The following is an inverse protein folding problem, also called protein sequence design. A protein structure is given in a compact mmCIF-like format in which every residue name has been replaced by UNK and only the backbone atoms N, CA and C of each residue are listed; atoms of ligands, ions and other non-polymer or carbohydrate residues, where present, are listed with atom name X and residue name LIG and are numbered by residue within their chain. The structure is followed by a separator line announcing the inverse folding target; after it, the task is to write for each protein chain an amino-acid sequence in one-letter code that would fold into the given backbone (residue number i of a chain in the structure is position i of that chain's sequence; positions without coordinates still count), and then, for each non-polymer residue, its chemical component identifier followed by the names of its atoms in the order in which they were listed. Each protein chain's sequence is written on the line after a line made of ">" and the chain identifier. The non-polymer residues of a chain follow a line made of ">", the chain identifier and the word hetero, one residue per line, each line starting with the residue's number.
data_IF_582582382666
#
_entry.id   IF_582582382666
#
_cell.length_a   1.000
_cell.length_b   1.000
_cell.length_c   1.000
_cell.angle_alpha   90.00
_cell.angle_beta   90.00
_cell.angle_gamma   90.00
#
_symmetry.space_group_name_H-M   'P 1'
#
loop_
_entity.id
_entity.type
_entity.pdbx_description
1 polymer ?
#
# COMPACT_ATOMS: atom_id res chain seq x y z
N UNK A 1 41.44 -15.22 -19.51
CA UNK A 1 41.25 -16.02 -18.71
C UNK A 1 39.96 -15.26 -17.48
N UNK A 2 39.79 -13.81 -17.85
CA UNK A 2 38.45 -13.38 -17.23
C UNK A 2 37.02 -13.45 -17.88
N UNK A 3 36.91 -13.27 -19.39
CA UNK A 3 35.58 -13.37 -20.17
C UNK A 3 34.97 -14.53 -20.12
N UNK A 4 35.58 -15.86 -19.69
CA UNK A 4 34.95 -16.53 -19.51
C UNK A 4 34.33 -17.32 -18.60
N UNK A 5 34.60 -16.63 -17.52
CA UNK A 5 34.01 -16.46 -15.65
C UNK A 5 32.60 -15.85 -16.04
N UNK A 6 32.69 -14.68 -16.47
CA UNK A 6 31.80 -13.79 -16.81
C UNK A 6 30.43 -14.19 -17.91
N UNK A 7 30.86 -14.89 -18.76
CA UNK A 7 29.93 -15.80 -19.65
C UNK A 7 29.37 -17.08 -19.08
N UNK A 8 30.19 -17.35 -18.00
CA UNK A 8 28.94 -18.77 -16.82
C UNK A 8 28.30 -18.06 -15.88
N UNK A 9 28.53 -16.64 -15.28
CA UNK A 9 27.89 -16.12 -14.65
C UNK A 9 26.71 -15.36 -15.49
N UNK A 10 26.37 -15.28 -16.69
CA UNK A 10 25.49 -14.42 -17.23
C UNK A 10 24.48 -15.91 -17.74
N UNK A 11 25.03 -16.80 -18.38
CA UNK A 11 24.14 -17.92 -18.56
C UNK A 11 23.65 -18.57 -17.35
N UNK A 12 24.02 -18.38 -15.87
CA UNK A 12 23.61 -18.92 -14.71
C UNK A 12 22.65 -18.01 -14.58
N UNK A 13 23.05 -16.73 -14.85
CA UNK A 13 21.72 -15.47 -14.48
C UNK A 13 20.00 -15.24 -15.49
N UNK A 14 20.94 -15.94 -16.61
CA UNK A 14 19.64 -16.17 -17.47
C UNK A 14 18.94 -17.34 -17.12
N UNK A 15 19.36 -18.67 -16.88
CA UNK A 15 18.96 -19.55 -16.49
C UNK A 15 18.10 -19.27 -15.17
N UNK A 16 18.23 -18.64 -14.45
CA UNK A 16 17.48 -18.03 -13.17
C UNK A 16 16.45 -17.63 -13.54
N UNK A 17 16.49 -16.34 -14.41
CA UNK A 17 15.50 -15.54 -14.73
C UNK A 17 14.41 -16.54 -15.65
N UNK A 18 15.05 -17.48 -16.31
CA UNK A 18 14.05 -18.37 -17.32
C UNK A 18 13.31 -19.20 -16.15
N UNK A 19 13.79 -19.28 -15.25
CA UNK A 19 13.04 -20.20 -14.17
C UNK A 19 12.13 -19.84 -13.54
N UNK A 20 12.54 -18.60 -13.02
CA UNK A 20 11.61 -17.37 -12.47
C UNK A 20 10.17 -16.90 -13.60
N UNK A 21 10.38 -17.08 -14.54
CA UNK A 21 9.76 -16.67 -16.14
C UNK A 21 8.75 -17.74 -15.62
N UNK A 22 9.33 -19.22 -15.89
CA UNK A 22 8.32 -20.25 -16.18
C UNK A 22 7.62 -20.29 -14.26
N UNK A 23 8.20 -20.15 -14.12
CA UNK A 23 7.69 -20.42 -12.57
C UNK A 23 6.18 -19.63 -12.54
N UNK A 24 6.36 -18.41 -12.61
CA UNK A 24 5.39 -17.06 -12.50
C UNK A 24 4.25 -17.48 -13.63
N UNK A 25 4.91 -18.49 -15.23
CA UNK A 25 3.92 -18.54 -16.04
C UNK A 25 2.28 -19.41 -15.48
N UNK A 26 3.56 -20.75 -14.87
CA UNK A 26 2.53 -21.45 -13.98
C UNK A 26 2.41 -21.46 -12.85
N UNK A 27 2.51 -20.43 -12.23
CA UNK A 27 1.57 -19.64 -11.35
C UNK A 27 0.08 -19.10 -11.95
N UNK A 28 0.83 -18.34 -12.78
CA UNK A 28 -0.19 -17.66 -13.16
C UNK A 28 -1.14 -18.20 -14.31
N UNK A 29 -0.70 -19.36 -15.25
CA UNK A 29 -1.82 -20.40 -15.57
C UNK A 29 -2.88 -20.87 -14.54
N UNK A 30 -2.23 -21.20 -13.40
CA UNK A 30 -3.39 -21.83 -12.40
C UNK A 30 -4.24 -21.08 -11.58
N UNK A 31 -3.70 -19.92 -11.44
CA UNK A 31 -4.95 -18.32 -10.93
C UNK A 31 -5.67 -18.81 -11.78
N UNK A 32 -5.74 -18.49 -13.27
CA UNK A 32 -6.70 -18.31 -14.24
C UNK A 32 -7.29 -19.52 -14.37
N UNK A 33 -7.37 -20.54 -14.31
CA UNK A 33 -7.32 -21.89 -13.90
C UNK A 33 -8.88 -21.74 -12.87
N UNK A 34 -8.18 -21.46 -11.40
CA UNK A 34 -8.87 -21.29 -10.12
C UNK A 34 -10.00 -20.47 -10.54
N UNK A 35 -9.95 -19.19 -11.22
CA UNK A 35 -10.31 -17.87 -11.78
C UNK A 35 -11.67 -18.46 -12.78
N UNK A 36 -11.63 -18.99 -13.67
CA UNK A 36 -12.52 -19.74 -14.81
C UNK A 36 -12.87 -20.95 -13.77
N UNK A 37 -12.51 -21.59 -12.62
CA UNK A 37 -13.69 -22.57 -12.22
C UNK A 37 -14.23 -22.03 -11.27
N UNK A 38 -14.27 -21.03 -10.45
CA UNK A 38 -14.88 -20.43 -9.36
C UNK A 38 -15.58 -19.51 -10.62
N UNK A 39 -15.76 -18.65 -11.51
CA UNK A 39 -16.62 -18.37 -12.20
C UNK A 39 -17.14 -18.72 -13.92
N UNK A 40 -17.16 -20.14 -13.84
CA UNK A 40 -17.93 -20.96 -14.47
C UNK A 40 -19.33 -21.69 -13.77
N UNK A 41 -18.97 -21.32 -12.43
CA UNK A 41 -20.42 -22.10 -11.85
C UNK A 41 -21.35 -20.73 -11.75
N UNK A 42 -21.04 -19.92 -12.33
CA UNK A 42 -22.08 -18.46 -12.67
C UNK A 42 -22.61 -18.53 -13.53
N UNK A 43 -23.62 -19.74 -14.23
CA UNK A 43 -24.75 -19.52 -14.49
C UNK A 43 -25.78 -19.15 -13.92
N UNK A 44 -26.07 -17.67 -13.63
CA UNK A 44 -27.05 -16.98 -12.38
C UNK A 44 -26.15 -16.57 -11.85
N UNK A 45 -26.09 -15.09 -11.59
CA UNK A 45 -25.94 -14.29 -11.16
C UNK A 45 -25.82 -14.83 -9.17
N UNK A 46 -24.88 -15.36 -8.13
CA UNK A 46 -25.22 -15.53 -6.98
C UNK A 46 -25.44 -14.27 -6.20
N UNK A 47 -26.04 -14.70 -5.16
CA UNK A 47 -26.74 -13.60 -4.32
C UNK A 47 -25.62 -12.99 -3.74
N UNK A 48 -23.95 -13.38 -3.30
CA UNK A 48 -23.05 -12.58 -3.00
C UNK A 48 -22.69 -11.88 -4.07
N UNK A 49 -22.71 -12.01 -5.27
CA UNK A 49 -22.27 -10.89 -6.62
C UNK A 49 -23.09 -9.88 -6.91
N UNK A 50 -24.62 -10.45 -6.55
CA UNK A 50 -25.77 -9.26 -6.62
C UNK A 50 -25.77 -8.17 -5.74
N UNK A 51 -24.95 -8.57 -4.25
CA UNK A 51 -24.80 -7.88 -2.87
C UNK A 51 -23.59 -6.89 -3.00
N UNK A 52 -22.62 -7.84 -3.44
CA UNK A 52 -20.89 -7.04 -3.97
C UNK A 52 -21.63 -5.85 -4.79
N UNK A 53 -22.41 -6.17 -5.89
CA UNK A 53 -22.70 -5.23 -7.34
C UNK A 53 -23.65 -4.33 -6.29
N UNK A 54 -24.34 -4.22 -5.67
CA UNK A 54 -25.13 -3.41 -5.11
C UNK A 54 -24.48 -2.54 -3.79
N UNK A 55 -23.54 -2.71 -3.24
CA UNK A 55 -22.73 -1.97 -1.84
C UNK A 55 -21.84 -1.07 -3.09
N UNK A 56 -21.28 -1.73 -3.84
CA UNK A 56 -20.56 -0.75 -4.85
C UNK A 56 -21.00 0.16 -6.02
N UNK A 57 -22.12 -0.02 -5.87
CA UNK A 57 -23.59 1.16 -6.49
C UNK A 57 -23.80 2.05 -5.90
N UNK A 58 -23.66 1.90 -4.51
CA UNK A 58 -23.99 2.55 -3.33
C UNK A 58 -23.38 3.78 -3.13
N UNK A 59 -22.09 3.71 -3.81
CA UNK A 59 -20.44 4.83 -4.18
C UNK A 59 -21.55 6.37 -4.24
N UNK A 60 -21.03 7.05 -3.16
CA UNK A 60 -21.78 8.62 -3.06
C UNK A 60 -23.02 8.80 -3.66
N UNK A 61 -24.13 7.73 -3.51
CA UNK A 61 -25.55 7.83 -3.68
C UNK A 61 -26.10 8.13 -2.13
N UNK A 62 -27.12 8.85 -2.02
CA UNK A 62 -27.89 8.83 -1.29
C UNK A 62 -28.95 8.22 -0.26
N UNK A 63 -29.07 7.09 -1.68
CA UNK A 63 -30.05 5.65 -0.95
C UNK A 63 -29.87 5.13 -0.20
N UNK A 64 -30.13 5.06 1.44
CA UNK A 64 -30.01 4.29 2.15
C UNK A 64 -28.89 4.92 2.79
N UNK A 65 -27.95 6.37 2.47
CA UNK A 65 -27.00 6.19 2.83
C UNK A 65 -27.75 7.32 4.31
N UNK A 66 -26.52 7.04 5.78
CA UNK A 66 -27.25 7.28 7.49
C UNK A 66 -25.74 8.08 7.49
N UNK A 67 -24.93 8.63 6.92
CA UNK A 67 -23.45 9.21 7.02
C UNK A 67 -23.51 9.96 5.73
N UNK A 68 -22.79 11.37 6.30
CA UNK A 68 -21.93 12.02 5.47
C UNK A 68 -20.19 11.97 5.71
N UNK A 69 -19.60 11.67 4.56
CA UNK A 69 -18.14 12.10 4.88
C UNK A 69 -17.74 13.67 4.45
N UNK A 70 -16.97 14.43 5.00
CA UNK A 70 -16.87 15.80 4.72
C UNK A 70 -15.29 15.85 4.28
N UNK A 71 -15.29 16.05 2.79
CA UNK A 71 -13.71 15.83 2.27
C UNK A 71 -13.43 17.65 2.02
N UNK A 72 -12.12 17.97 1.97
CA UNK A 72 -12.21 19.46 1.73
C UNK A 72 -12.52 20.00 0.44
N UNK A 73 -13.20 19.39 -0.52
CA UNK A 73 -13.79 20.19 -1.46
C UNK A 73 -14.78 19.99 -1.63
N UNK A 74 -15.53 18.89 -0.87
CA UNK A 74 -16.99 17.94 -1.47
C UNK A 74 -17.21 17.50 -0.23
N UNK A 75 -18.81 17.09 -0.22
CA UNK A 75 -19.59 15.65 0.54
C UNK A 75 -19.82 14.88 0.25
N UNK A 76 -19.99 13.85 0.37
CA UNK A 76 -20.28 12.86 -0.16
C UNK A 76 -21.14 11.79 0.58
N UNK A 77 -22.51 11.47 -0.11
CA UNK A 77 -23.42 10.41 1.29
C UNK A 77 -22.61 9.05 1.41
N UNK A 78 -23.02 8.29 2.50
CA UNK A 78 -21.95 7.53 2.39
C UNK A 78 -22.84 6.23 3.69
N UNK A 79 -22.44 5.37 4.46
CA UNK A 79 -23.58 4.31 4.99
C UNK A 79 -22.24 3.51 5.96
N UNK A 80 -23.33 3.67 7.43
CA UNK A 80 -22.02 3.62 8.82
C UNK A 80 -21.58 1.95 7.77
N UNK A 81 -23.08 0.95 7.80
CA UNK A 81 -22.81 -0.78 7.52
C UNK A 81 -21.73 -0.93 6.53
N UNK A 82 -21.18 -0.08 5.72
CA UNK A 82 -20.21 0.10 4.82
C UNK A 82 -18.98 0.08 5.52
N UNK A 83 -18.70 1.19 6.03
CA UNK A 83 -17.88 1.05 6.61
C UNK A 83 -17.06 0.42 7.86
N UNK A 84 -18.28 -0.09 8.97
CA UNK A 84 -18.26 -1.14 9.80
C UNK A 84 -17.71 -2.64 8.94
N UNK A 85 -18.49 -2.54 7.83
CA UNK A 85 -18.01 -3.97 7.20
C UNK A 85 -16.48 -4.23 6.72
N UNK A 86 -15.69 -3.12 6.21
CA UNK A 86 -14.14 -2.74 6.02
C UNK A 86 -13.29 -2.83 7.02
N UNK A 87 -13.90 -2.39 8.73
CA UNK A 87 -12.62 -2.02 9.51
C UNK A 87 -13.35 -2.34 10.91
N UNK A 88 -13.00 -2.61 11.85
CA UNK A 88 -13.32 -2.58 13.20
C UNK A 88 -13.26 -1.03 13.79
N UNK A 89 -11.96 -0.06 12.98
CA UNK A 89 -11.76 1.25 13.41
C UNK A 89 -13.50 2.00 13.50
N UNK A 90 -14.46 1.56 12.51
CA UNK A 90 -15.91 1.75 12.63
C UNK A 90 -16.53 1.10 13.36
N UNK A 91 -16.55 0.82 14.55
CA UNK A 91 -17.13 -0.19 15.12
C UNK A 91 -18.75 0.55 15.33
N UNK A 92 -20.17 -0.05 15.41
CA UNK A 92 -21.43 0.49 15.71
C UNK A 92 -21.20 1.30 16.64
N UNK A 93 -20.88 0.76 17.84
CA UNK A 93 -20.77 2.09 19.11
C UNK A 93 -20.21 3.78 18.83
N UNK A 94 -19.20 3.29 17.85
CA UNK A 94 -18.27 4.47 17.45
C UNK A 94 -19.17 5.17 16.68
N UNK A 95 -19.76 4.75 15.82
CA UNK A 95 -20.56 5.68 14.61
C UNK A 95 -21.96 6.06 15.10
N UNK A 96 -22.71 5.67 16.15
CA UNK A 96 -23.96 5.13 16.58
C UNK A 96 -24.87 6.75 16.36
N UNK A 97 -24.28 7.82 17.07
CA UNK A 97 -24.84 9.41 16.88
C UNK A 97 -23.81 10.09 15.88
N UNK A 98 -22.90 9.71 14.98
CA UNK A 98 -22.31 10.43 13.68
C UNK A 98 -23.10 10.59 12.37
N UNK A 99 -23.13 11.60 12.37
CA UNK A 99 -24.35 11.72 10.51
C UNK A 99 -22.90 12.54 9.94
N UNK A 100 -22.03 13.06 10.22
CA UNK A 100 -20.51 13.14 9.72
C UNK A 100 -19.60 12.64 10.06
N UNK A 101 -18.67 12.43 9.36
CA UNK A 101 -17.18 12.46 9.50
C UNK A 101 -16.31 12.83 9.01
N UNK A 102 -15.38 14.05 9.63
CA UNK A 102 -15.11 15.06 8.65
C UNK A 102 -13.57 14.25 8.26
N UNK A 103 -12.77 14.11 7.12
CA UNK A 103 -12.00 13.94 6.68
C UNK A 103 -11.04 14.68 5.90
N UNK A 104 -12.34 16.05 6.02
CA UNK A 104 -10.89 17.21 5.45
C UNK A 104 -9.67 17.25 5.53
N UNK A 105 -8.97 17.21 6.70
CA UNK A 105 -7.56 17.01 7.15
C UNK A 105 -6.54 15.97 5.87
N UNK A 106 -7.76 14.70 4.89
CA UNK A 106 -6.77 13.77 4.49
C UNK A 106 -5.96 14.80 3.47
N UNK A 107 -4.90 14.84 2.59
CA UNK A 107 -4.09 15.31 1.88
C UNK A 107 -4.92 14.92 0.43
N UNK A 108 -4.79 16.18 -0.43
CA UNK A 108 -5.17 15.60 -1.83
C UNK A 108 -6.39 15.17 -1.96
N UNK A 109 -6.41 14.03 -3.07
CA UNK A 109 -7.22 13.33 -3.02
C UNK A 109 -7.75 11.44 -2.66
N UNK A 110 -7.06 11.79 -1.39
CA UNK A 110 -6.51 10.63 -0.66
C UNK A 110 -7.92 10.37 0.08
N UNK A 111 -9.07 10.95 0.60
CA UNK A 111 -10.17 10.50 1.07
C UNK A 111 -11.42 10.11 0.01
N UNK A 112 -11.30 11.14 -1.07
CA UNK A 112 -11.93 10.56 -2.03
C UNK A 112 -11.73 9.21 -2.72
N UNK A 113 -10.71 8.92 -3.00
CA UNK A 113 -10.49 7.14 -3.61
C UNK A 113 -10.55 6.70 -2.00
N UNK A 114 -10.01 6.83 -1.37
CA UNK A 114 -10.23 6.16 -0.34
C UNK A 114 -11.43 5.37 0.42
N UNK A 115 -12.50 6.56 -0.13
CA UNK A 115 -14.24 6.13 0.03
C UNK A 115 -14.98 5.39 -1.12
N UNK A 116 -14.02 5.97 -2.30
CA UNK A 116 -13.81 4.54 -3.45
C UNK A 116 -13.94 3.04 -3.66
N UNK A 117 -12.79 3.34 -2.97
CA UNK A 117 -11.76 2.31 -2.60
C UNK A 117 -12.63 1.01 -1.47
N UNK A 118 -13.38 1.55 -0.45
CA UNK A 118 -14.34 1.29 0.97
C UNK A 118 -15.16 0.67 0.22
N UNK A 119 -15.73 0.96 -1.20
CA UNK A 119 -17.19 0.62 -1.86
C UNK A 119 -16.85 -0.44 -3.37
N UNK A 120 -15.42 -0.21 -3.83
CA UNK A 120 -15.29 -0.98 -4.75
C UNK A 120 -14.26 -1.74 -5.01
N UNK A 121 -13.39 -2.01 -3.46
CA UNK A 121 -12.37 -2.57 -3.31
C UNK A 121 -11.33 -2.63 -4.56
N UNK A 122 -11.14 -1.01 -5.74
CA UNK A 122 -10.51 -0.50 -6.45
C UNK A 122 -10.08 0.56 -6.41
N UNK A 123 -8.38 0.68 -7.29
CA UNK A 123 -8.16 1.78 -7.12
C UNK A 123 -7.13 1.56 -8.13
N UNK A 124 -6.72 2.97 -8.69
CA UNK A 124 -5.92 2.98 -9.74
C UNK A 124 -4.51 2.98 -9.68
N UNK A 125 -3.52 2.62 -10.02
CA UNK A 125 -2.45 2.45 -9.88
C UNK A 125 -1.65 3.48 -9.75
N UNK A 126 -1.76 4.59 -10.49
CA UNK A 126 -1.04 6.02 -9.97
C UNK A 126 -2.19 6.61 -8.53
N UNK A 127 -2.83 6.33 -7.83
CA UNK A 127 -3.69 6.81 -6.97
C UNK A 127 -3.26 5.97 -5.79
N UNK A 128 -2.55 4.80 -5.97
CA UNK A 128 -1.66 4.04 -4.65
C UNK A 128 -0.43 4.99 -3.92
N UNK A 129 -0.44 6.01 -3.65
CA UNK A 129 0.56 6.85 -3.10
C UNK A 129 0.53 6.73 -1.72
N UNK A 130 1.79 7.17 -0.81
CA UNK A 130 2.01 7.14 0.57
C UNK A 130 0.72 8.34 1.15
N UNK A 131 0.46 8.79 0.82
CA UNK A 131 -0.76 9.79 1.42
C UNK A 131 -2.49 9.00 1.84
N UNK A 132 -2.67 8.14 0.52
CA UNK A 132 -3.31 6.89 0.97
C UNK A 132 -3.10 6.35 1.54
N UNK A 133 -2.32 5.43 1.46
CA UNK A 133 -1.42 4.56 2.60
C UNK A 133 -1.51 5.02 4.34
N UNK A 134 -1.22 5.97 4.23
CA UNK A 134 -1.42 6.83 5.58
C UNK A 134 -3.03 6.88 6.11
N UNK A 135 -3.80 7.03 4.82
CA UNK A 135 -5.36 7.37 5.64
C UNK A 135 -5.44 5.89 5.68
N UNK A 136 -5.34 4.91 5.01
CA UNK A 136 -5.81 3.48 4.85
C UNK A 136 -5.05 3.42 6.31
N UNK A 137 -4.27 3.49 6.90
CA UNK A 137 -3.15 2.82 8.20
C UNK A 137 -3.88 3.20 8.97
N UNK A 138 -4.18 4.98 9.04
CA UNK A 138 -5.09 5.09 10.20
C UNK A 138 -6.72 4.92 10.84
N UNK A 139 -7.23 4.43 9.66
CA UNK A 139 -8.50 3.12 9.42
C UNK A 139 -8.23 2.05 9.89
N UNK A 140 -7.25 1.43 10.10
CA UNK A 140 -7.03 0.28 9.82
C UNK A 140 -7.27 -0.87 8.84
N UNK A 141 -7.42 -0.17 7.21
CA UNK A 141 -7.51 -0.88 6.28
C UNK A 141 -6.52 -1.75 5.83
N UNK A 142 -5.68 -2.72 6.67
CA UNK A 142 -4.86 -3.37 6.36
C UNK A 142 -4.79 -4.07 4.75
N UNK A 143 -5.77 -4.30 4.19
CA UNK A 143 -5.59 -4.71 2.45
C UNK A 143 -5.14 -3.53 1.90
N UNK A 144 -5.58 -2.42 1.92
CA UNK A 144 -5.04 -1.02 0.90
C UNK A 144 -3.95 -0.76 1.71
N UNK A 145 -3.29 -1.22 2.77
CA UNK A 145 -1.81 -0.68 3.11
C UNK A 145 -0.79 -1.92 2.31
N UNK A 146 -1.57 -3.10 1.87
CA UNK A 146 -0.28 -3.90 1.96
C UNK A 146 -0.53 -3.54 -0.07
N UNK A 147 -1.52 -2.93 -0.32
CA UNK A 147 -1.74 -2.81 -2.01
C UNK A 147 -0.73 -1.49 -2.27
N UNK A 148 -0.78 -0.48 -1.29
CA UNK A 148 -0.33 0.49 -1.19
C UNK A 148 1.38 0.36 -1.23
N UNK A 149 1.80 -0.24 -0.34
CA UNK A 149 3.34 -0.76 0.10
C UNK A 149 3.78 -1.96 -1.29
N UNK A 150 3.10 -2.64 -1.89
CA UNK A 150 3.81 -3.26 -2.56
C UNK A 150 3.76 -2.65 -4.05
N UNK A 151 2.84 -1.75 -4.38
CA UNK A 151 3.02 -0.56 -5.80
C UNK A 151 4.28 0.24 -5.39
N UNK A 152 4.24 1.22 -3.90
CA UNK A 152 5.60 1.87 -3.74
C UNK A 152 7.10 1.65 -3.69
N UNK A 153 6.90 -0.01 -3.26
CA UNK A 153 8.03 -0.81 -3.43
C UNK A 153 8.85 -0.57 -5.11
N UNK A 154 7.98 -1.05 -6.09
CA UNK A 154 8.04 -0.64 -7.28
C UNK A 154 8.56 0.72 -7.79
N UNK A 155 8.44 1.86 -7.64
CA UNK A 155 8.55 3.34 -7.50
C UNK A 155 9.62 3.95 -7.06
N UNK A 156 9.92 3.10 -5.52
CA UNK A 156 10.97 3.92 -4.94
C UNK A 156 12.18 4.33 -5.76
N UNK A 157 13.16 5.18 -4.95
CA UNK A 157 14.05 5.92 -5.72
C UNK A 157 14.74 6.11 -4.48
N UNK A 158 16.17 6.26 -4.94
CA UNK A 158 16.74 7.11 -3.92
C UNK A 158 16.63 8.45 -3.91
N UNK A 159 15.91 9.51 -4.28
CA UNK A 159 15.87 10.82 -3.94
C UNK A 159 14.47 10.86 -2.72
N UNK A 160 13.74 9.83 -2.54
CA UNK A 160 12.38 9.24 -1.78
C UNK A 160 12.51 8.62 -0.94
N UNK A 161 13.55 7.36 -1.14
CA UNK A 161 14.14 6.32 0.00
C UNK A 161 13.71 6.75 1.48
N UNK A 162 14.72 7.62 1.64
CA UNK A 162 14.34 7.65 3.31
C UNK A 162 12.99 8.40 3.96
N UNK A 163 12.56 9.26 2.74
CA UNK A 163 10.89 9.39 3.22
C UNK A 163 10.24 8.65 3.51
N UNK A 164 10.32 7.64 2.69
CA UNK A 164 9.77 6.28 2.57
C UNK A 164 9.85 5.42 3.93
N UNK A 165 11.11 4.97 3.59
CA UNK A 165 11.68 4.26 4.86
C UNK A 165 10.77 4.64 6.35
N UNK A 166 11.16 6.24 6.39
CA UNK A 166 10.42 6.92 7.72
C UNK A 166 8.77 6.40 7.58
N UNK A 167 8.49 6.47 6.74
CA UNK A 167 6.65 6.63 7.24
C UNK A 167 6.31 4.98 7.07
N UNK A 168 6.79 4.33 6.54
CA UNK A 168 6.95 2.53 6.54
C UNK A 168 7.00 2.16 7.57
N UNK A 169 8.08 2.66 8.79
CA UNK A 169 8.34 2.64 10.02
C UNK A 169 7.43 2.78 10.75
N UNK A 170 6.85 4.24 10.49
CA UNK A 170 5.27 4.90 11.30
C UNK A 170 4.42 3.89 11.12
N UNK A 171 4.45 3.61 9.95
CA UNK A 171 2.92 2.96 9.73
C UNK A 171 2.56 1.40 10.17
N UNK A 172 3.80 0.85 10.42
CA UNK A 172 4.07 -0.57 10.37
C UNK A 172 4.44 -1.39 9.36
N UNK A 173 4.91 -0.60 8.00
CA UNK A 173 4.71 -1.42 6.49
C UNK A 173 6.29 -2.29 6.52
N UNK A 174 6.14 -3.14 7.03
CA UNK A 174 7.34 -4.11 6.95
C UNK A 174 8.53 -3.99 5.97
N UNK A 175 7.64 -4.46 4.74
CA UNK A 175 8.17 -4.49 3.17
C UNK A 175 8.55 -3.28 2.50
N UNK A 176 7.89 -2.49 2.65
CA UNK A 176 8.42 -1.31 2.20
C UNK A 176 9.66 -0.39 2.95
N UNK A 177 9.17 -0.64 4.52
CA UNK A 177 10.66 -0.83 5.20
C UNK A 177 11.83 -1.19 4.74
N UNK A 178 11.55 -2.52 4.87
CA UNK A 178 13.11 -3.37 4.77
C UNK A 178 13.31 -3.39 3.01
N UNK A 179 12.71 -3.06 2.05
CA UNK A 179 13.64 -2.89 0.98
C UNK A 179 13.99 -0.89 0.68
N UNK A 180 13.37 -0.17 1.39
CA UNK A 180 13.97 1.27 1.86
C UNK A 180 15.55 0.70 2.72
N UNK A 181 15.38 0.22 3.72
CA UNK A 181 16.39 0.13 4.24
C UNK A 181 17.42 -0.30 3.66
N UNK A 182 17.38 -1.77 2.82
CA UNK A 182 18.46 -2.32 1.70
C UNK A 182 18.60 -1.16 0.77
N UNK A 183 17.98 -0.59 0.01
CA UNK A 183 18.41 0.65 -0.77
C UNK A 183 19.26 1.84 -0.35
N UNK A 184 19.10 1.95 0.91
CA UNK A 184 19.82 2.81 1.54
C UNK A 184 21.14 2.57 2.21
N UNK A 185 21.10 1.00 2.51
CA UNK A 185 22.44 0.42 3.12
C UNK A 185 23.39 0.69 1.52
N UNK A 186 22.66 0.24 0.06
CA UNK A 186 23.40 0.05 -1.11
C UNK A 186 24.10 1.12 -1.49
N UNK A 187 23.49 2.21 -1.12
CA UNK A 187 24.07 3.72 -1.83
C UNK A 187 23.93 4.55 -0.59
N UNK A 188 24.88 3.90 0.58
CA UNK A 188 24.98 4.82 1.92
C UNK A 188 25.63 5.90 1.50
N UNK A 189 26.25 6.02 0.83
CA UNK A 189 27.99 6.79 0.43
C UNK A 189 26.89 8.06 -0.87
N UNK A 190 26.09 7.41 -1.26
CA UNK A 190 25.71 8.38 -2.14
C UNK A 190 24.86 9.77 -1.60
N UNK A 191 23.97 9.24 -0.49
CA UNK A 191 23.56 9.88 0.95
C UNK A 191 24.22 11.10 1.64
N UNK A 192 23.72 11.79 1.69
CA UNK A 192 23.76 13.30 2.53
C UNK A 192 22.95 13.50 3.76
N UNK A 193 23.13 14.51 4.83
CA UNK A 193 22.75 14.56 6.15
C UNK A 193 21.54 15.41 5.73
N UNK A 194 21.58 15.84 4.65
CA UNK A 194 20.19 16.67 3.92
C UNK A 194 18.87 15.35 3.83
N UNK A 195 19.37 14.38 3.52
CA UNK A 195 18.23 13.39 3.14
C UNK A 195 17.80 12.42 4.57
N UNK A 196 18.63 13.15 5.42
CA UNK A 196 18.18 12.23 6.65
C UNK A 196 17.58 13.47 7.72
N UNK A 197 17.02 14.58 7.09
CA UNK A 197 16.80 16.52 8.19
C UNK A 197 15.41 15.94 8.70
N UNK A 198 14.87 14.99 7.79
CA UNK A 198 12.82 15.20 8.57
C UNK A 198 13.29 13.51 9.29
N UNK A 199 13.72 12.89 9.17
CA UNK A 199 13.97 11.35 9.82
C UNK A 199 13.98 11.85 11.85
N UNK A 200 13.17 10.91 12.46
CA UNK A 200 12.52 11.33 13.40
C UNK A 200 14.26 10.92 14.62
N UNK A 201 14.84 11.66 15.07
CA UNK A 201 15.97 11.49 15.83
C UNK A 201 16.35 9.95 16.50
N UNK A 202 15.07 9.43 16.98
CA UNK A 202 14.78 8.32 17.44
C UNK A 202 15.25 6.87 16.62
N UNK A 203 14.62 7.33 15.36
CA UNK A 203 14.73 6.06 14.14
C UNK A 203 16.13 6.40 13.43
N UNK A 204 16.53 7.42 13.26
CA UNK A 204 18.04 8.12 12.80
C UNK A 204 19.15 7.43 13.44
N UNK A 205 19.19 7.12 15.00
CA UNK A 205 19.61 6.77 16.05
C UNK A 205 20.03 4.85 15.67
N UNK A 206 18.61 4.56 15.75
CA UNK A 206 18.86 2.54 15.17
C UNK A 206 19.25 2.53 14.31
N UNK A 207 19.02 3.98 12.50
CA UNK A 207 19.55 3.09 11.44
C UNK A 207 20.88 3.22 11.68
N UNK A 208 21.82 4.40 12.55
CA UNK A 208 23.21 4.40 12.12
C UNK A 208 23.72 3.63 13.06
N UNK A 209 22.91 2.56 14.30
CA UNK A 209 23.57 1.76 15.27
C UNK A 209 23.66 0.29 14.23
N UNK A 210 22.50 0.55 13.27
CA UNK A 210 22.39 -0.97 12.89
C UNK A 210 23.62 -1.17 11.26
N UNK A 211 24.15 0.24 10.99
CA UNK A 211 25.05 0.61 9.56
C UNK A 211 26.58 0.73 10.38
N UNK A 212 27.01 1.12 11.61
CA UNK A 212 28.13 1.30 12.06
C UNK A 212 28.16 0.49 13.31
N UNK A 213 29.65 -0.07 13.44
CA UNK A 213 30.43 -0.18 14.68
C UNK A 213 30.18 0.66 15.53
N UNK A 214 30.61 1.92 15.28
CA UNK A 214 30.86 3.47 15.65
C UNK A 214 30.23 4.68 15.51
N UNK A 215 28.96 4.60 16.04
CA UNK A 215 27.82 5.60 15.12
C UNK A 215 28.06 6.85 15.35
N UNK A 216 29.06 7.46 16.41
CA UNK A 216 29.70 9.20 16.53
C UNK A 216 31.00 9.40 16.17
N UNK A 217 31.86 8.51 14.92
CA UNK A 217 33.07 8.76 14.91
C UNK A 217 32.37 8.87 13.28
N UNK A 218 31.68 8.66 12.61
CA UNK A 218 31.68 9.23 11.08
C UNK A 218 31.12 10.80 10.65
N UNK A 219 30.32 11.36 11.72
CA UNK A 219 30.31 12.70 11.71
C UNK A 219 31.30 13.93 12.07
N UNK A 220 32.10 13.80 11.05
CA UNK A 220 33.09 14.60 10.47
C UNK A 220 32.34 15.25 8.96
#
# INVERSE_FOLDING_TARGET
>A
MDETNDSVKWQQHLSLLRNQYVHLHTANSELQQKYAIATASRQGSGFIERLLATIASLYAQKQYSDLTIKLVNNELPAHKFVLSARSDFWSESSLANISVLDWSYLDGDAGSILLKWIYTSTVEKENLTLELMKAASNFQLKELVEQCETYLIGTVSLRDCVALYTAAEELGAEKLRDYCSSLISTHWDDLTGDDFKEMPGPLLYELLKTKSEFPLHSAR
#
